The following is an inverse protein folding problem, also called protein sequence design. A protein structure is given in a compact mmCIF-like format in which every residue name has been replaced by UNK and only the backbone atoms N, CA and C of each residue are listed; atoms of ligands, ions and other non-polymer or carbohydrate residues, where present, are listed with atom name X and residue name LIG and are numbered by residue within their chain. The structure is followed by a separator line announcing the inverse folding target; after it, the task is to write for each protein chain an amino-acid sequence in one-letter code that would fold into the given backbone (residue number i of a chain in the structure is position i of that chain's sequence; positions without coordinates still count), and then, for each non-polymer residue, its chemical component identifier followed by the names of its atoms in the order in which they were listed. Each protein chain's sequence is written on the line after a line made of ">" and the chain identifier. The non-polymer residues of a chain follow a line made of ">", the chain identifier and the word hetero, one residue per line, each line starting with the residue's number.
data_IF_269860024991
#
_entry.id   IF_269860024991
#
_cell.length_a   1.000
_cell.length_b   1.000
_cell.length_c   1.000
_cell.angle_alpha   90.00
_cell.angle_beta   90.00
_cell.angle_gamma   90.00
#
_symmetry.space_group_name_H-M   'P 1'
#
loop_
_entity.id
_entity.type
_entity.pdbx_description
1 polymer ?
#
# COMPACT_ATOMS: atom_id res chain seq x y z
N UNK A 1 15.43 5.32 -0.81
CA UNK A 1 14.08 5.62 -2.18
C UNK A 1 12.89 5.88 -1.62
N UNK A 2 12.62 6.94 -1.40
CA UNK A 2 11.50 7.93 -0.44
C UNK A 2 10.45 7.98 -0.98
N UNK A 3 9.68 6.77 -0.37
CA UNK A 3 8.57 6.04 -1.18
C UNK A 3 7.17 7.21 -0.55
N UNK A 4 7.08 8.10 0.61
CA UNK A 4 6.30 9.46 0.73
C UNK A 4 6.24 10.40 -1.06
N UNK A 5 7.51 10.26 -1.65
CA UNK A 5 7.57 11.07 -2.89
C UNK A 5 6.53 10.21 -4.14
N UNK A 6 5.75 11.09 -4.29
CA UNK A 6 4.98 10.78 -5.52
C UNK A 6 6.06 10.09 -6.82
N UNK A 7 6.57 10.22 -7.46
CA UNK A 7 7.88 9.76 -8.06
C UNK A 7 8.17 7.81 -7.46
N UNK A 8 9.30 7.94 -6.60
CA UNK A 8 9.27 6.86 -6.04
C UNK A 8 8.11 6.01 -5.56
N UNK A 9 7.15 6.59 -5.13
CA UNK A 9 6.04 5.55 -4.88
C UNK A 9 5.15 4.85 -6.22
N UNK A 10 5.11 5.77 -7.29
CA UNK A 10 4.97 5.58 -8.95
C UNK A 10 5.68 4.10 -9.14
N UNK A 11 6.92 4.64 -9.20
CA UNK A 11 8.15 3.75 -9.81
C UNK A 11 7.93 2.09 -9.31
N UNK A 12 7.89 2.52 -8.16
CA UNK A 12 7.89 0.93 -6.93
C UNK A 12 6.42 0.50 -7.21
N UNK A 13 5.46 1.16 -7.28
CA UNK A 13 4.27 0.28 -7.48
C UNK A 13 4.08 -0.15 -8.86
N UNK A 14 4.59 0.28 -9.76
CA UNK A 14 4.01 0.21 -11.25
C UNK A 14 5.16 -1.10 -11.79
N UNK A 15 6.45 -1.62 -10.86
CA UNK A 15 7.37 -2.40 -10.69
C UNK A 15 6.86 -4.21 -10.36
N UNK A 16 5.12 -3.76 -10.11
CA UNK A 16 4.59 -4.82 -9.47
C UNK A 16 3.84 -5.47 -10.90
N UNK A 17 3.42 -6.88 -11.04
CA UNK A 17 2.33 -6.67 -11.85
C UNK A 17 1.01 -7.01 -11.75
N UNK A 18 0.24 -6.71 -12.68
CA UNK A 18 -1.09 -5.75 -12.90
C UNK A 18 -1.15 -4.95 -12.08
N UNK A 19 -0.45 -3.66 -12.16
CA UNK A 19 -0.91 -2.36 -11.20
C UNK A 19 -1.16 -1.52 -12.29
N UNK A 20 -2.05 -1.10 -11.76
CA UNK A 20 -2.59 0.80 -12.07
C UNK A 20 -2.55 1.58 -11.36
N UNK A 21 -2.05 2.65 -11.92
CA UNK A 21 -2.68 3.93 -11.05
C UNK A 21 -3.31 4.93 -11.25
N UNK A 22 -4.31 5.56 -10.02
CA UNK A 22 -4.94 6.71 -10.45
C UNK A 22 -5.32 7.52 -9.34
N UNK A 23 -5.69 8.70 -10.05
CA UNK A 23 -5.75 9.78 -8.81
C UNK A 23 -6.72 9.65 -8.62
N UNK A 24 -7.24 9.64 -6.76
CA UNK A 24 -8.53 9.31 -6.12
C UNK A 24 -8.76 10.08 -4.90
N UNK A 25 -9.15 10.71 -4.59
CA UNK A 25 -9.81 10.86 -3.33
C UNK A 25 -8.13 11.78 -2.44
N UNK A 26 -7.90 12.37 -3.79
CA UNK A 26 -6.58 13.63 -3.38
C UNK A 26 -5.10 12.92 -2.79
N UNK A 27 -5.17 11.71 -3.43
CA UNK A 27 -4.16 10.32 -3.39
C UNK A 27 -3.68 9.91 -4.93
N UNK A 28 -2.57 9.41 -4.80
CA UNK A 28 -2.12 8.49 -5.99
C UNK A 28 -2.45 7.19 -5.63
N UNK A 29 -3.55 6.21 -6.16
CA UNK A 29 -4.06 5.09 -5.71
C UNK A 29 -3.43 3.90 -6.26
N UNK A 30 -2.73 3.16 -6.00
CA UNK A 30 -2.72 1.83 -6.62
C UNK A 30 -3.40 0.71 -6.57
N UNK A 31 -3.68 0.04 -7.96
CA UNK A 31 -4.64 -1.27 -7.93
C UNK A 31 -3.85 -2.34 -8.26
N UNK A 32 -4.45 -3.85 -7.72
CA UNK A 32 -4.01 -4.91 -8.59
C UNK A 32 -5.18 -5.67 -9.10
N UNK A 33 -5.32 -5.82 -10.91
CA UNK A 33 -6.12 -5.85 -10.99
C UNK A 33 -7.87 -5.18 -10.73
N UNK A 34 -7.56 -3.71 -10.76
CA UNK A 34 -8.87 -3.31 -10.04
C UNK A 34 -8.76 -3.26 -8.53
N UNK A 35 -8.21 -3.70 -7.70
CA UNK A 35 -8.28 -3.54 -6.13
C UNK A 35 -7.37 -2.94 -5.87
N UNK A 36 -7.94 -2.19 -5.10
CA UNK A 36 -6.81 -1.19 -3.91
C UNK A 36 -5.78 -2.17 -3.43
N UNK A 37 -4.46 -1.89 -2.91
CA UNK A 37 -3.88 -2.70 -2.34
C UNK A 37 -3.01 -1.31 -1.52
N UNK A 38 -2.55 -0.10 -1.97
CA UNK A 38 -2.08 0.64 -1.28
C UNK A 38 -2.04 2.18 -1.82
N UNK A 39 -2.15 3.81 -1.77
CA UNK A 39 -2.70 4.34 -1.86
C UNK A 39 -1.50 5.57 -1.02
N UNK A 40 -0.72 6.28 -1.80
CA UNK A 40 0.07 7.82 -1.23
C UNK A 40 -0.98 9.39 -0.88
N UNK A 41 -1.23 9.04 0.28
CA UNK A 41 -2.37 10.18 0.35
C UNK A 41 -1.54 11.96 0.43
N UNK A 42 -2.00 12.91 -0.90
CA UNK A 42 -0.88 13.76 -0.69
C UNK A 42 -1.68 14.94 0.11
N UNK A 43 -0.93 15.46 0.96
CA UNK A 43 -1.53 16.72 1.50
C UNK A 43 -0.59 17.86 1.55
N UNK A 44 0.79 17.71 1.44
CA UNK A 44 2.18 18.26 1.80
C UNK A 44 3.15 17.38 1.49
N UNK A 45 4.30 18.08 1.11
CA UNK A 45 5.54 16.85 0.74
C UNK A 45 6.06 16.64 2.51
N UNK A 46 5.89 17.24 3.31
CA UNK A 46 5.97 17.12 4.91
C UNK A 46 4.52 16.01 5.60
N UNK A 47 3.76 16.26 4.71
CA UNK A 47 2.28 15.68 5.82
C UNK A 47 1.61 14.29 4.38
N UNK A 48 2.66 14.45 3.91
CA UNK A 48 2.25 12.73 3.10
C UNK A 48 2.02 11.35 3.99
N UNK A 49 1.18 10.48 3.52
CA UNK A 49 1.12 9.42 4.61
C UNK A 49 0.92 8.19 3.41
N UNK A 50 1.56 6.65 3.41
CA UNK A 50 1.20 5.92 2.40
C UNK A 50 0.05 5.17 3.43
N UNK A 51 -1.22 4.67 2.41
CA UNK A 51 -2.02 3.56 3.48
C UNK A 51 -2.28 2.43 2.36
N UNK A 52 -1.75 1.41 3.39
CA UNK A 52 -2.13 0.29 2.84
C UNK A 52 -2.67 -0.93 3.98
N UNK A 53 -3.21 -2.06 2.65
CA UNK A 53 -4.20 -3.37 3.77
C UNK A 53 -2.42 -4.17 4.17
N UNK A 54 -2.94 -4.68 5.21
CA UNK A 54 -2.26 -5.59 6.57
C UNK A 54 -3.06 -6.79 6.81
N UNK A 55 -2.72 -7.57 7.22
CA UNK A 55 -3.39 -8.83 7.94
C UNK A 55 -3.43 -8.14 9.68
N UNK A 56 -4.74 -8.52 9.81
CA UNK A 56 -5.48 -8.72 11.84
C UNK A 56 -4.10 -8.38 12.33
N UNK A 57 -3.20 -9.20 12.37
CA UNK A 57 -1.81 -9.90 13.28
C UNK A 57 -1.03 -8.38 13.06
N UNK A 58 -0.77 -7.89 12.01
CA UNK A 58 0.33 -7.18 11.63
C UNK A 58 -0.61 -5.81 11.90
N UNK A 59 -1.95 -5.59 11.66
CA UNK A 59 -2.69 -4.31 11.87
C UNK A 59 -2.19 -4.24 13.53
N UNK A 60 -2.66 -4.69 14.46
CA UNK A 60 -1.83 -4.49 16.01
C UNK A 60 -0.85 -4.44 16.53
N UNK A 61 -0.03 -4.71 15.96
CA UNK A 61 1.71 -4.58 16.06
C UNK A 61 1.47 -3.14 15.41
N UNK A 62 1.44 -2.34 13.69
CA UNK A 62 2.15 -1.51 13.22
C UNK A 62 1.01 -0.57 13.68
N UNK A 63 -0.13 -0.57 14.63
CA UNK A 63 -0.96 0.41 15.33
C UNK A 63 -0.20 0.88 16.29
N UNK A 64 0.67 -0.12 16.97
CA UNK A 64 1.12 0.40 18.33
C UNK A 64 2.59 1.35 17.95
N UNK A 65 3.03 1.40 16.77
CA UNK A 65 3.81 2.30 16.04
C UNK A 65 3.42 3.99 16.04
N UNK A 66 4.03 4.90 16.82
CA UNK A 66 3.64 6.30 16.95
C UNK A 66 3.74 6.93 15.29
N UNK A 67 2.77 7.47 14.72
CA UNK A 67 2.75 7.81 13.52
C UNK A 67 1.61 6.89 12.43
N UNK A 68 1.46 5.26 13.26
CA UNK A 68 0.76 4.57 12.32
C UNK A 68 -0.19 4.67 13.24
N UNK A 69 -1.71 4.88 12.17
CA UNK A 69 -3.08 4.62 13.02
C UNK A 69 -3.88 3.41 11.26
N UNK A 70 -5.15 3.89 12.11
CA UNK A 70 -6.20 3.11 11.25
C UNK A 70 -6.30 3.81 9.83
N UNK A 71 -6.54 3.43 9.04
CA UNK A 71 -7.11 4.37 7.89
C UNK A 71 -8.32 4.56 7.41
N UNK A 72 -8.76 5.96 7.76
CA UNK A 72 -10.12 6.42 7.82
C UNK A 72 -10.86 5.53 6.45
N UNK A 73 -11.99 5.38 6.48
CA UNK A 73 -13.10 4.98 5.34
C UNK A 73 -12.72 3.67 4.78
N UNK A 74 -11.35 3.01 5.22
CA UNK A 74 -11.14 1.73 4.99
C UNK A 74 -12.08 0.49 5.60
N UNK A 75 -11.67 -0.92 6.00
CA UNK A 75 -12.30 -1.93 6.89
C UNK A 75 -11.53 -1.78 8.13
N UNK A 76 -12.33 -1.66 8.50
CA UNK A 76 -11.13 -2.24 10.12
C UNK A 76 -10.29 -2.60 10.29
N UNK A 77 -9.19 -2.75 11.17
CA UNK A 77 -8.34 -3.78 11.82
C UNK A 77 -7.20 -4.35 10.18
N UNK A 78 -7.56 -3.55 9.31
CA UNK A 78 -6.82 -4.45 7.81
C UNK A 78 -6.65 -3.41 7.01
N UNK A 79 -6.46 -1.75 7.56
CA UNK A 79 -5.32 -1.06 6.64
C UNK A 79 -5.19 0.09 7.89
N UNK A 80 -3.67 0.05 7.54
CA UNK A 80 -3.10 1.10 8.16
C UNK A 80 -2.78 2.25 7.50
N UNK A 81 -2.46 3.82 7.99
CA UNK A 81 -2.31 4.92 7.65
C UNK A 81 -1.05 5.15 8.28
N UNK A 82 0.04 5.39 7.60
CA UNK A 82 1.81 5.30 8.02
C UNK A 82 1.91 6.90 7.66
N UNK A 83 2.34 7.74 8.45
CA UNK A 83 2.76 9.33 8.47
C UNK A 83 4.36 8.99 8.52
N UNK A 84 4.80 9.82 7.73
CA UNK A 84 6.88 10.05 8.15
C UNK A 84 6.91 9.57 9.62
N UNK A 85 6.32 10.57 10.35
CA UNK A 85 7.13 10.51 11.93
C UNK A 85 7.09 8.79 12.14
N UNK A 86 6.53 8.23 11.61
CA UNK A 86 6.67 6.41 12.06
C UNK A 86 7.90 5.95 11.86
N UNK A 87 8.58 6.69 11.44
CA UNK A 87 10.34 6.38 11.14
C UNK A 87 10.27 5.16 10.41
N UNK A 88 10.00 4.39 10.00
CA UNK A 88 9.96 3.10 8.83
C UNK A 88 10.66 3.55 8.16
N UNK A 89 11.88 2.90 7.76
CA UNK A 89 12.85 2.69 6.65
C UNK A 89 11.81 2.54 5.41
N UNK A 90 12.99 2.89 4.34
CA UNK A 90 12.43 2.84 3.01
C UNK A 90 12.27 1.08 2.60
N UNK A 91 12.56 0.22 3.08
CA UNK A 91 12.88 -1.15 3.25
C UNK A 91 11.81 -1.65 3.93
N UNK A 92 11.98 -1.69 4.84
CA UNK A 92 9.92 -2.13 5.68
C UNK A 92 8.90 -1.45 5.01
N UNK A 93 9.08 -0.08 4.48
CA UNK A 93 7.84 0.25 3.42
C UNK A 93 7.70 -0.71 2.21
N UNK A 94 8.52 -1.00 1.77
CA UNK A 94 8.92 -1.52 0.33
C UNK A 94 8.22 -3.02 0.71
N UNK A 95 8.79 -3.76 1.81
CA UNK A 95 8.19 -5.18 2.73
C UNK A 95 6.49 -5.20 2.47
N UNK A 96 6.36 -3.83 3.45
CA UNK A 96 4.87 -3.84 4.15
C UNK A 96 3.72 -3.22 2.15
N UNK A 97 4.63 -2.96 1.60
CA UNK A 97 3.03 -2.87 0.83
C UNK A 97 3.73 -4.01 -0.16
N UNK A 98 4.67 -4.54 -0.80
CA UNK A 98 4.89 -5.94 -1.55
C UNK A 98 3.87 -6.68 -0.43
N UNK A 99 3.87 -6.84 0.60
CA UNK A 99 3.05 -7.74 1.26
C UNK A 99 1.25 -7.31 1.17
N UNK A 100 0.81 -6.16 1.06
CA UNK A 100 -0.21 -5.69 0.91
C UNK A 100 -0.81 -6.36 -0.11
N UNK A 101 0.23 -5.80 -1.74
CA UNK A 101 -0.14 -6.35 -3.15
C UNK A 101 -0.10 -7.91 -3.01
N UNK A 102 0.54 -8.74 -2.39
CA UNK A 102 0.09 -10.37 -2.17
C UNK A 102 -1.11 -10.63 -1.68
N UNK A 103 -1.31 -9.72 -0.86
CA UNK A 103 -2.63 -9.93 0.25
C UNK A 103 -4.47 -9.82 -0.63
N UNK A 104 -3.72 -8.25 -1.42
CA UNK A 104 -4.99 -8.50 -2.66
C UNK A 104 -5.26 -8.76 -3.21
N UNK A 105 -3.89 -9.39 -4.21
CA UNK A 105 -3.59 -10.67 -5.30
C UNK A 105 -4.28 -11.76 -5.12
N UNK A 106 -3.79 -12.36 -3.60
CA UNK A 106 -4.39 -13.84 -3.09
C UNK A 106 -5.76 -13.59 -2.93
N UNK A 107 -6.95 -12.70 -3.30
CA UNK A 107 -8.29 -12.77 -3.50
C UNK A 107 -8.67 -12.56 -5.40
N UNK A 108 -7.71 -12.60 -6.00
CA UNK A 108 -8.13 -13.02 -7.60
C UNK A 108 -8.26 -14.28 -7.69
N UNK A 109 -8.89 -14.74 -9.16
CA UNK A 109 -8.49 -16.18 -9.17
C UNK A 109 -7.57 -16.31 -9.95
N UNK A 110 -7.30 -17.81 -10.17
CA UNK A 110 -5.41 -18.32 -10.71
C UNK A 110 -5.75 -18.02 -12.00
N UNK A 111 -6.58 -17.94 -12.90
CA UNK A 111 -6.49 -17.65 -14.27
C UNK A 111 -5.94 -16.35 -14.16
N UNK A 112 -6.96 -15.12 -13.88
CA UNK A 112 -6.36 -13.88 -13.71
C UNK A 112 -4.69 -13.18 -13.37
N UNK A 113 -4.63 -14.04 -12.01
CA UNK A 113 -3.34 -14.26 -11.82
C UNK A 113 -1.71 -14.40 -12.72
N UNK A 114 -2.60 -15.75 -13.58
CA UNK A 114 -1.87 -16.08 -14.85
C UNK A 114 -1.80 -15.08 -15.95
N UNK A 115 -2.88 -14.51 -16.48
CA UNK A 115 -2.41 -13.83 -17.24
C UNK A 115 -2.16 -12.00 -17.07
N UNK A 116 -1.72 -12.09 -15.78
CA UNK A 116 -0.47 -10.67 -15.55
C UNK A 116 0.48 -11.00 -14.83
N UNK A 117 0.75 -12.23 -14.67
CA UNK A 117 2.43 -12.26 -14.52
C UNK A 117 2.27 -12.49 -12.60
N UNK A 118 0.82 -12.55 -12.29
CA UNK A 118 1.28 -12.55 -10.66
C UNK A 118 1.66 -13.71 -10.15
N UNK A 119 2.71 -13.71 -9.19
CA UNK A 119 3.58 -15.44 -8.73
C UNK A 119 3.37 -14.65 -7.13
N UNK A 120 1.95 -15.20 -6.62
CA UNK A 120 2.12 -15.57 -5.45
C UNK A 120 3.30 -15.98 -4.32
N UNK A 121 4.38 -14.75 -3.82
CA UNK A 121 5.36 -15.66 -2.57
C UNK A 121 4.49 -16.58 -1.75
#
# INVERSE_FOLDING_TARGET
>A
MNLFEIGCFESFTLSLPGVSLVDQWGARVAKVSGKVFTLLRLVSPDLNSIVFKCPEESFVVLTGIEGVKQAPYFAKRQWVCVSKEAGLSDSELDAYLRRSYQLVAKGLTKQVRQELGIRLE
#
